data_IF_541111849117
#
_entry.id   IF_541111849117
#
_cell.length_a   1.000
_cell.length_b   1.000
_cell.length_c   1.000
_cell.angle_alpha   90.00
_cell.angle_beta   90.00
_cell.angle_gamma   90.00
#
_symmetry.space_group_name_H-M   'P 1'
#
loop_
_entity.id
_entity.type
_entity.pdbx_description
1 polymer ?
#
# COMPACT_ATOMS: atom_id res chain seq x y z
N UNK A 1 -17.30 -9.41 -1.51
CA UNK A 1 -16.57 -7.75 -1.62
C UNK A 1 -15.17 -8.32 -1.61
N UNK A 2 -14.87 -7.27 -2.17
CA UNK A 2 -13.27 -7.48 -2.34
C UNK A 2 -13.08 -7.26 -1.07
N UNK A 3 -10.98 -7.80 -1.16
CA UNK A 3 -10.44 -7.90 0.19
C UNK A 3 -9.61 -6.69 0.26
N UNK A 4 -9.50 -6.47 1.40
CA UNK A 4 -8.49 -5.12 2.06
C UNK A 4 -6.99 -5.39 1.71
N UNK A 5 -6.25 -4.89 1.07
CA UNK A 5 -5.02 -5.44 0.84
C UNK A 5 -3.91 -4.63 0.99
N UNK A 6 -2.70 -4.54 1.92
CA UNK A 6 -1.91 -3.96 1.52
C UNK A 6 -0.31 -4.97 1.16
N UNK A 7 -0.21 -3.83 0.09
CA UNK A 7 1.04 -3.86 -0.68
C UNK A 7 1.91 -3.42 -0.78
N UNK A 8 3.39 -3.68 -0.69
CA UNK A 8 4.84 -2.73 -0.71
C UNK A 8 5.81 -3.55 -0.85
N UNK A 9 6.57 -2.90 -1.18
CA UNK A 9 7.90 -3.40 -0.83
C UNK A 9 8.66 -2.97 0.25
N UNK A 10 9.55 -3.89 0.95
CA UNK A 10 9.98 -3.71 1.93
C UNK A 10 12.03 -3.99 1.23
N UNK A 11 12.69 -3.17 2.02
CA UNK A 11 14.18 -3.71 2.21
C UNK A 11 14.10 -5.03 3.20
N UNK A 12 15.65 -5.60 2.83
CA UNK A 12 15.73 -6.89 3.82
C UNK A 12 15.47 -6.22 5.30
N UNK A 13 16.00 -5.05 5.74
CA UNK A 13 16.25 -4.78 7.17
C UNK A 13 15.12 -3.84 7.53
N UNK A 14 13.88 -4.25 6.92
CA UNK A 14 12.44 -3.75 7.38
C UNK A 14 11.67 -2.48 7.39
N UNK A 15 12.42 -2.13 6.41
CA UNK A 15 11.95 -0.45 5.52
C UNK A 15 11.22 -0.17 3.96
N UNK A 16 10.45 0.34 4.25
CA UNK A 16 9.17 1.02 3.29
C UNK A 16 10.01 1.88 2.36
N UNK A 17 10.55 2.90 2.62
CA UNK A 17 10.94 3.97 2.43
C UNK A 17 12.10 4.58 3.41
N UNK A 18 13.51 5.00 2.25
CA UNK A 18 14.34 5.42 3.04
C UNK A 18 14.13 6.92 3.75
N UNK A 19 14.76 7.06 4.73
CA UNK A 19 14.68 9.03 4.94
C UNK A 19 14.72 9.64 3.84
N UNK A 20 13.77 10.75 4.24
CA UNK A 20 13.31 12.09 3.47
C UNK A 20 12.08 11.09 2.37
N UNK A 21 11.37 9.97 2.77
CA UNK A 21 10.69 8.98 2.05
C UNK A 21 11.22 8.68 0.94
N UNK A 22 12.55 8.86 0.91
CA UNK A 22 13.60 7.97 -0.39
C UNK A 22 12.66 6.60 -0.89
N UNK A 23 12.16 6.71 -2.18
CA UNK A 23 11.90 5.33 -2.69
C UNK A 23 12.58 5.01 -4.01
N UNK A 24 13.74 5.25 -4.27
CA UNK A 24 14.57 5.33 -5.75
C UNK A 24 15.04 3.65 -5.94
N UNK A 25 15.60 3.41 -4.35
CA UNK A 25 15.48 2.48 -4.47
C UNK A 25 14.97 0.81 -5.01
N UNK A 26 13.60 1.42 -4.90
CA UNK A 26 12.94 -0.10 -4.81
C UNK A 26 12.18 0.03 -6.46
N UNK A 27 12.65 0.92 -6.99
CA UNK A 27 12.47 0.58 -8.94
C UNK A 27 13.32 -0.18 -9.28
N UNK A 28 12.58 -0.97 -10.25
CA UNK A 28 13.48 -1.60 -11.29
C UNK A 28 13.80 -3.35 -10.50
N UNK A 29 13.75 -3.61 -9.62
CA UNK A 29 13.88 -4.79 -8.77
C UNK A 29 12.44 -5.67 -8.76
N UNK A 30 11.03 -5.56 -9.59
CA UNK A 30 10.37 -6.19 -9.55
C UNK A 30 10.59 -7.26 -10.78
N UNK A 31 10.24 -7.98 -10.90
CA UNK A 31 10.28 -9.00 -11.47
C UNK A 31 9.65 -9.20 -13.11
N UNK A 32 9.30 -7.84 -13.93
CA UNK A 32 8.87 -7.50 -14.87
C UNK A 32 7.54 -7.74 -14.91
N UNK A 33 7.10 -7.88 -16.33
CA UNK A 33 5.91 -8.01 -16.46
C UNK A 33 5.46 -9.47 -16.50
N UNK A 34 3.84 -9.78 -15.69
CA UNK A 34 2.97 -10.64 -15.55
C UNK A 34 3.71 -11.77 -13.82
N UNK A 35 3.99 -10.47 -12.97
CA UNK A 35 4.30 -11.16 -11.79
C UNK A 35 2.88 -10.68 -10.95
N UNK A 36 3.29 -10.58 -9.57
CA UNK A 36 2.27 -10.30 -8.20
C UNK A 36 1.75 -8.73 -8.44
N UNK A 37 2.79 -7.77 -8.87
CA UNK A 37 2.61 -6.86 -9.04
C UNK A 37 1.51 -6.35 -10.11
N UNK A 38 1.30 -6.91 -11.12
CA UNK A 38 0.28 -7.02 -12.40
C UNK A 38 -0.77 -7.76 -11.82
N UNK A 39 -1.17 -8.76 -10.84
CA UNK A 39 -1.87 -9.62 -10.35
C UNK A 39 -3.02 -8.43 -9.58
N UNK A 40 -2.16 -7.88 -9.02
CA UNK A 40 -2.45 -7.10 -7.77
C UNK A 40 -3.42 -5.92 -8.59
N UNK A 41 -2.65 -5.17 -9.23
CA UNK A 41 -3.40 -4.37 -9.90
C UNK A 41 -4.35 -4.53 -10.89
N UNK A 42 -4.90 -5.61 -11.88
CA UNK A 42 -5.90 -6.11 -12.25
C UNK A 42 -6.86 -6.52 -11.33
N UNK A 43 -6.60 -7.26 -10.12
CA UNK A 43 -7.53 -7.30 -8.88
C UNK A 43 -8.24 -6.18 -8.44
N UNK A 44 -7.18 -5.05 -8.46
CA UNK A 44 -7.75 -3.00 -7.83
C UNK A 44 -8.80 -2.71 -8.18
N UNK A 45 -9.71 -2.26 -7.52
CA UNK A 45 -10.74 -1.35 -7.74
C UNK A 45 -10.72 -0.34 -7.15
N UNK A 46 -10.13 0.27 -6.14
CA UNK A 46 -9.32 1.24 -5.57
C UNK A 46 -8.12 1.12 -4.81
N UNK A 47 -7.64 2.64 -4.73
CA UNK A 47 -6.38 2.59 -4.15
C UNK A 47 -6.63 3.80 -2.54
N UNK A 48 -6.20 3.26 -1.78
CA UNK A 48 -6.29 4.08 0.11
C UNK A 48 -4.94 4.05 0.12
N UNK A 49 -4.60 5.64 -0.07
CA UNK A 49 -3.26 6.33 0.44
C UNK A 49 -3.11 7.00 1.39
N UNK A 50 -2.16 7.58 2.49
CA UNK A 50 -1.93 8.21 3.05
C UNK A 50 -1.22 9.81 2.21
N UNK A 51 -1.40 10.63 2.93
CA UNK A 51 -0.86 11.87 2.90
C UNK A 51 0.89 11.58 2.64
N UNK A 52 1.76 11.29 3.26
CA UNK A 52 3.49 10.76 2.92
C UNK A 52 3.38 9.98 1.29
N UNK A 53 2.50 9.41 1.59
CA UNK A 53 2.41 8.49 -0.22
C UNK A 53 2.31 9.30 -0.99
N UNK A 54 0.72 10.29 -1.03
CA UNK A 54 0.56 11.64 -2.05
C UNK A 54 1.64 12.01 -2.28
N UNK A 55 2.70 12.81 -1.01
CA UNK A 55 3.75 13.24 -1.46
C UNK A 55 4.84 12.95 -1.86
N UNK A 56 5.29 11.66 -1.81
CA UNK A 56 5.92 11.15 -2.46
C UNK A 56 5.72 10.99 -4.46
N UNK A 57 4.34 10.87 -4.45
CA UNK A 57 3.84 10.88 -6.13
C UNK A 57 3.52 12.35 -6.63
N UNK A 58 3.64 13.27 -6.09
CA UNK A 58 3.80 14.94 -6.35
C UNK A 58 5.23 15.00 -6.67
N UNK A 59 5.98 14.31 -5.89
CA UNK A 59 7.40 14.96 -5.95
C UNK A 59 8.32 14.11 -7.07
N UNK A 60 7.64 12.67 -7.30
CA UNK A 60 8.41 12.03 -8.34
C UNK A 60 7.43 11.54 -9.33
N UNK A 61 6.72 11.48 -9.42
CA UNK A 61 5.37 11.34 -11.16
C UNK A 61 5.54 10.02 -11.21
N UNK A 62 5.87 8.97 -10.98
CA UNK A 62 5.45 7.79 -11.27
C UNK A 62 4.42 7.39 -12.07
N UNK A 63 3.34 7.84 -10.98
CA UNK A 63 1.93 7.21 -11.13
C UNK A 63 1.85 6.04 -10.52
N UNK A 64 0.58 5.45 -9.81
CA UNK A 64 0.59 4.63 -9.18
C UNK A 64 1.02 3.28 -10.13
N UNK A 65 1.67 2.58 -9.26
CA UNK A 65 2.23 1.15 -9.78
C UNK A 65 2.85 1.79 -11.07
N UNK A 66 3.77 2.45 -11.23
CA UNK A 66 4.35 3.40 -12.99
C UNK A 66 3.46 3.80 -13.36
N UNK A 67 2.22 3.94 -13.12
CA UNK A 67 1.35 4.47 -14.08
C UNK A 67 -0.05 3.72 -14.29
N UNK A 68 0.30 2.21 -14.23
CA UNK A 68 -0.49 1.14 -14.72
C UNK A 68 -2.16 1.09 -13.61
N UNK A 69 -1.73 1.53 -12.56
CA UNK A 69 -3.02 1.63 -12.15
C UNK A 69 -3.99 3.41 -11.95
N UNK A 70 -5.01 3.34 -12.91
CA UNK A 70 -5.74 4.30 -13.18
C UNK A 70 -7.06 4.24 -13.06
N UNK A 71 -7.26 3.59 -12.16
CA UNK A 71 -8.76 3.69 -10.86
C UNK A 71 -9.18 4.91 -10.35
N UNK A 72 -10.20 4.46 -9.60
CA UNK A 72 -10.23 5.22 -8.00
C UNK A 72 -9.52 5.28 -6.91
N UNK A 73 -9.28 6.67 -6.77
CA UNK A 73 -8.35 6.47 -5.33
C UNK A 73 -8.16 7.39 -4.57
N UNK A 74 -7.92 7.65 -2.61
CA UNK A 74 -8.89 8.26 -2.07
C UNK A 74 -7.44 8.32 -1.25
N UNK A 75 -7.07 9.79 -0.74
CA UNK A 75 -6.17 10.28 0.07
C UNK A 75 -6.38 10.54 1.41
N UNK A 76 -5.92 9.68 2.05
CA UNK A 76 -6.69 10.07 3.93
C UNK A 76 -5.44 11.05 4.17
N UNK A 77 -5.97 12.20 4.96
CA UNK A 77 -5.33 13.24 5.18
C UNK A 77 -5.97 14.56 6.64
N UNK A 78 -5.73 14.87 7.26
CA UNK A 78 -6.39 15.99 7.85
C UNK A 78 -5.97 17.21 7.08
N UNK A 79 -6.90 18.16 6.98
CA UNK A 79 -6.97 19.44 6.78
C UNK A 79 -6.94 19.41 4.97
N UNK A 80 -7.18 19.13 4.36
CA UNK A 80 -6.91 18.61 2.74
C UNK A 80 -7.22 20.17 2.23
N UNK A 81 -6.50 20.11 1.30
CA UNK A 81 -6.43 20.86 0.34
C UNK A 81 -7.69 21.31 -0.53
N UNK A 82 -8.72 22.40 -1.03
CA UNK A 82 -9.33 22.85 -1.87
C UNK A 82 -9.40 22.14 -3.23
N UNK A 83 -7.97 21.78 -3.86
CA UNK A 83 -8.01 20.95 -5.06
C UNK A 83 -7.94 19.35 -5.05
N UNK A 84 -8.42 18.95 -5.49
CA UNK A 84 -8.72 17.37 -5.22
C UNK A 84 -7.10 17.52 -6.25
N UNK A 85 -6.50 15.95 -5.63
CA UNK A 85 -5.28 15.44 -5.61
C UNK A 85 -5.40 14.67 -7.25
N UNK A 86 -4.37 14.68 -8.07
CA UNK A 86 -4.25 13.99 -9.44
C UNK A 86 -2.86 13.70 -9.60
N UNK A 87 -3.26 12.35 -10.13
CA UNK A 87 -1.95 11.21 -10.28
C UNK A 87 -2.22 10.54 -12.19
N UNK A 88 -1.22 11.21 -12.67
CA UNK A 88 -1.52 11.02 -14.09
C UNK A 88 -2.81 10.66 -14.70
N UNK A 89 -3.34 12.29 -14.29
CA UNK A 89 -4.62 13.08 -15.35
C UNK A 89 -5.75 11.92 -14.75
N UNK A 90 -5.32 11.38 -13.52
CA UNK A 90 -6.65 10.68 -12.50
C UNK A 90 -7.09 11.69 -11.40
N UNK A 91 -8.17 12.09 -11.43
CA UNK A 91 -8.58 12.75 -10.29
C UNK A 91 -9.30 11.69 -9.24
N UNK A 92 -8.29 11.86 -7.69
CA UNK A 92 -9.04 11.45 -6.41
C UNK A 92 -9.42 12.32 -5.97
N UNK A 93 -10.23 11.53 -4.60
CA UNK A 93 -10.46 12.66 -3.54
C UNK A 93 -9.99 12.99 -2.11
N UNK A 94 -9.59 13.14 -1.63
CA UNK A 94 -9.16 13.66 -0.31
C UNK A 94 -10.16 13.03 0.87
N UNK A 95 -9.88 12.69 1.69
CA UNK A 95 -10.51 12.21 3.05
C UNK A 95 -10.00 12.45 4.20
N UNK A 96 -10.81 13.26 5.01
CA UNK A 96 -10.96 13.83 6.29
C UNK A 96 -11.91 12.95 7.13
N UNK A 97 -11.68 11.56 7.24
CA UNK A 97 -12.82 11.03 8.06
C UNK A 97 -11.80 9.88 8.52
N UNK A 98 -12.62 8.89 9.93
CA UNK A 98 -11.82 7.94 11.04
C UNK A 98 -11.63 6.78 9.25
N UNK A 99 -10.90 5.92 9.27
CA UNK A 99 -9.83 4.74 9.08
C UNK A 99 -11.58 3.47 8.41
N UNK A 100 -11.94 3.34 9.28
CA UNK A 100 -13.23 2.61 8.95
C UNK A 100 -14.19 3.07 7.92
N UNK A 101 -14.76 4.95 7.84
CA UNK A 101 -15.06 5.65 7.14
C UNK A 101 -14.41 5.46 5.31
N UNK A 102 -13.25 6.02 5.48
CA UNK A 102 -12.48 6.03 4.45
C UNK A 102 -11.97 4.88 3.55
N UNK A 103 -12.15 3.27 4.60
CA UNK A 103 -12.48 1.72 4.16
C UNK A 103 -13.75 2.04 3.05
N UNK A 104 -14.29 1.69 3.85
CA UNK A 104 -15.85 1.69 3.03
C UNK A 104 -16.41 2.51 2.23
N UNK A 105 -15.71 3.86 2.09
CA UNK A 105 -15.83 4.69 0.85
C UNK A 105 -14.97 4.13 -0.25
N UNK A 106 -13.86 3.65 0.12
CA UNK A 106 -12.83 2.81 -1.18
C UNK A 106 -13.57 1.28 -1.41
N UNK A 107 -13.92 0.93 -0.50
CA UNK A 107 -14.58 -0.11 -0.91
C UNK A 107 -16.03 -0.47 -1.58
N UNK A 108 -16.87 0.53 -1.64
CA UNK A 108 -18.05 1.13 -2.48
C UNK A 108 -17.41 1.60 -4.05
N UNK A 109 -16.44 2.22 -3.73
CA UNK A 109 -15.49 2.91 -5.53
C UNK A 109 -14.89 1.61 -6.29
N UNK A 110 -14.82 0.66 -5.46
CA UNK A 110 -14.13 -0.62 -6.32
C UNK A 110 -15.18 -1.37 -6.06
N UNK A 111 -16.15 -1.86 -6.66
CA UNK A 111 -17.28 -2.55 -6.64
C UNK A 111 -17.06 -3.48 -6.84
N UNK A 112 -16.57 -4.19 -5.95
CA UNK A 112 -16.64 -5.75 -5.42
C UNK A 112 -14.99 -6.31 -5.91
N UNK A 113 -13.99 -5.28 -6.26
CA UNK A 113 -13.14 -5.69 -6.24
C UNK A 113 -12.33 -5.27 -5.19
N UNK A 114 -10.78 -5.89 -5.04
CA UNK A 114 -9.90 -5.55 -3.99
C UNK A 114 -9.73 -3.73 -3.60
N UNK A 115 -9.56 -3.38 -2.91
CA UNK A 115 -9.09 -1.71 -2.38
C UNK A 115 -7.46 -2.45 -1.77
N UNK A 116 -6.74 -1.99 -2.60
CA UNK A 116 -5.09 -1.55 -2.15
C UNK A 116 -5.17 -0.42 -0.98
N UNK A 117 -4.70 -0.97 0.13
CA UNK A 117 -3.69 0.33 0.93
C UNK A 117 -2.01 0.46 0.45
N UNK A 118 -1.86 1.65 0.53
CA UNK A 118 -0.49 1.96 0.32
C UNK A 118 0.13 2.94 1.12
N UNK A 119 1.46 2.46 1.69
CA UNK A 119 1.92 3.32 2.90
C UNK A 119 1.43 2.54 4.44
N UNK A 120 2.61 2.58 5.08
CA UNK A 120 2.63 1.84 6.70
C UNK A 120 1.48 2.69 7.39
N UNK A 121 1.35 3.63 7.61
CA UNK A 121 0.54 4.60 8.31
C UNK A 121 -1.13 4.14 8.33
N UNK A 122 -1.46 4.45 6.93
CA UNK A 122 -2.99 3.45 6.72
C UNK A 122 -3.00 2.34 6.86
N UNK A 123 -2.02 1.58 6.97
CA UNK A 123 -1.99 0.30 6.53
C UNK A 123 -2.60 -0.09 8.25
N UNK A 124 -1.42 0.23 9.41
CA UNK A 124 -1.05 0.42 10.15
C UNK A 124 -2.79 0.92 11.30
N UNK A 125 -3.30 1.65 10.64
CA UNK A 125 -4.51 1.96 11.18
C UNK A 125 -5.35 1.24 10.40
N UNK A 126 -6.05 0.38 9.47
CA UNK A 126 -6.48 -0.76 9.05
C UNK A 126 -6.44 -1.88 9.91
N UNK A 127 -5.16 -2.20 10.16
CA UNK A 127 -4.87 -3.20 10.77
C UNK A 127 -5.15 -3.01 12.61
N UNK A 128 -4.95 -1.80 12.96
CA UNK A 128 -5.69 -1.75 14.22
C UNK A 128 -7.21 -1.54 14.56
N UNK A 129 -8.17 -1.23 13.55
CA UNK A 129 -9.30 -1.44 13.41
C UNK A 129 -9.93 -2.44 12.71
N UNK A 130 -8.98 -3.50 12.21
CA UNK A 130 -9.32 -5.16 12.65
C UNK A 130 -10.36 -5.40 10.43
N UNK A 131 -9.42 -4.43 10.09
CA UNK A 131 -9.86 -4.53 8.82
C UNK A 131 -8.89 -4.60 7.66
N UNK A 132 -7.96 -4.84 7.99
CA UNK A 132 -6.87 -5.45 6.93
C UNK A 132 -7.14 -7.03 6.64
N UNK A 133 -7.41 -7.46 5.88
CA UNK A 133 -7.56 -9.05 5.07
C UNK A 133 -6.27 -9.74 4.76
N UNK A 134 -5.40 -8.98 3.83
CA UNK A 134 -4.17 -9.50 3.63
C UNK A 134 -3.09 -8.48 3.75
N UNK A 135 -1.24 -9.26 3.67
CA UNK A 135 -0.58 -8.51 3.53
C UNK A 135 0.62 -9.32 2.19
N UNK A 136 0.75 -7.78 1.37
CA UNK A 136 1.70 -8.45 0.36
C UNK A 136 3.08 -7.66 0.26
N UNK A 137 3.99 -8.45 0.58
CA UNK A 137 5.33 -7.85 0.79
C UNK A 137 6.20 -8.33 -0.45
N UNK A 138 6.97 -7.37 -1.50
CA UNK A 138 8.49 -7.51 -1.84
C UNK A 138 9.63 -7.26 -1.21
N UNK A 139 10.22 -8.21 -0.92
CA UNK A 139 11.42 -8.62 -0.02
C UNK A 139 12.10 -7.96 -1.17
N UNK A 140 13.26 -7.08 -0.85
CA UNK A 140 14.04 -6.06 -1.63
C UNK A 140 15.40 -6.47 -1.10
N UNK A 141 16.68 -6.99 -2.04
CA UNK A 141 17.84 -7.25 -1.39
C UNK A 141 18.64 -5.90 -1.04
N UNK A 142 18.11 -5.66 -0.25
CA UNK A 142 18.75 -3.65 0.02
C UNK A 142 18.62 -3.96 1.39
N UNK A 143 19.53 -3.47 1.73
CA UNK A 143 19.63 -2.75 3.65
C UNK A 143 20.14 -0.99 2.94
N UNK A 144 18.48 -0.38 4.10
CA UNK A 144 18.71 1.09 4.23
C UNK A 144 19.15 1.55 5.37
N UNK A 145 19.18 0.94 6.43
CA UNK A 145 19.61 1.12 8.08
C UNK A 145 18.75 2.17 8.61
N UNK A 146 18.15 3.40 8.03
CA UNK A 146 17.12 3.75 8.29
C UNK A 146 15.81 4.55 7.56
N UNK A 147 14.88 4.78 7.85
CA UNK A 147 13.52 5.57 7.45
C UNK A 147 12.47 4.97 7.73
N UNK A 148 11.40 4.87 7.25
CA UNK A 148 9.91 4.29 7.36
C UNK A 148 9.79 3.01 7.80
N UNK A 149 10.03 2.35 8.69
CA UNK A 149 9.53 0.72 9.07
C UNK A 149 8.07 0.20 8.49
N UNK A 150 8.05 -0.89 7.86
CA UNK A 150 7.09 -1.55 7.58
C UNK A 150 6.06 -1.35 8.31
N UNK A 151 6.29 -1.77 9.35
CA UNK A 151 5.71 -2.02 10.49
C UNK A 151 6.48 -1.60 11.98
N UNK A 152 5.72 -0.72 12.32
CA UNK A 152 6.35 -0.21 14.07
C UNK A 152 5.20 0.34 14.88
N UNK A 153 5.01 -0.80 16.24
CA UNK A 153 3.49 -0.88 16.65
C UNK A 153 4.14 -0.73 18.63
N UNK A 154 4.62 0.43 19.04
CA UNK A 154 5.37 0.25 20.49
C UNK A 154 4.32 -0.14 20.94
N UNK A 155 4.27 -1.13 22.16
CA UNK A 155 3.41 -1.60 23.33
C UNK A 155 2.38 -2.16 23.00
N UNK A 156 1.90 -2.64 21.78
CA UNK A 156 0.50 -3.71 21.16
C UNK A 156 1.15 -4.64 21.27
N UNK A 157 0.29 -5.58 21.12
CA UNK A 157 1.01 -7.59 21.29
C UNK A 157 0.86 -7.87 19.88
N UNK A 158 1.39 -8.92 20.11
CA UNK A 158 1.44 -9.55 18.39
C UNK A 158 0.60 -9.94 17.70
N UNK A 159 0.35 -9.46 16.18
CA UNK A 159 -0.08 -9.84 15.06
C UNK A 159 0.04 -11.16 14.60
N UNK A 160 -0.69 -11.81 14.75
CA UNK A 160 -0.19 -13.63 14.01
C UNK A 160 -0.63 -13.21 12.08
N UNK A 161 0.16 -14.03 11.58
CA UNK A 161 -0.11 -13.59 10.12
C UNK A 161 -0.44 -15.26 9.30
N UNK A 162 -1.52 -15.85 8.64
CA UNK A 162 -1.03 -16.81 8.43
C UNK A 162 -0.45 -17.47 6.82
N UNK A 163 0.28 -18.05 6.66
CA UNK A 163 1.66 -17.82 5.06
C UNK A 163 0.31 -18.71 3.98
N UNK A 164 -0.20 -17.18 3.07
CA UNK A 164 -0.58 -17.74 1.59
C UNK A 164 0.27 -18.13 0.94
N UNK A 165 1.32 -17.28 0.65
CA UNK A 165 2.00 -18.28 -0.62
C UNK A 165 3.87 -16.86 -0.47
N UNK A 166 4.54 -17.91 -1.31
CA UNK A 166 6.06 -17.11 -0.85
C UNK A 166 6.59 -17.52 -2.14
N UNK A 167 7.13 -16.47 -3.18
CA UNK A 167 7.40 -16.68 -4.69
C UNK A 167 8.32 -15.71 -4.82
N UNK A 168 9.27 -16.08 -5.72
CA UNK A 168 10.89 -15.30 -6.19
C UNK A 168 10.43 -14.90 -7.44
N UNK A 169 10.80 -13.44 -7.66
CA UNK A 169 10.42 -12.80 -8.76
C UNK A 169 11.51 -11.99 -8.94
N UNK A 170 12.11 -11.89 -9.63
CA UNK A 170 13.15 -11.20 -10.42
C UNK A 170 14.69 -11.59 -9.18
N UNK A 171 14.69 -9.95 -8.37
CA UNK A 171 15.37 -9.68 -7.64
C UNK A 171 14.92 -10.13 -6.08
N UNK A 172 14.09 -9.97 -5.91
CA UNK A 172 12.46 -9.80 -5.16
C UNK A 172 12.32 -11.18 -4.34
N UNK A 173 11.99 -11.59 -3.28
CA UNK A 173 11.19 -12.79 -2.93
C UNK A 173 9.67 -11.81 -2.13
N UNK A 174 8.54 -12.23 -2.89
CA UNK A 174 7.23 -11.93 -2.93
C UNK A 174 6.53 -13.16 -1.41
N UNK A 175 6.22 -12.46 -0.60
CA UNK A 175 5.63 -13.03 0.27
C UNK A 175 4.16 -12.39 0.89
N UNK A 176 3.03 -13.35 0.88
CA UNK A 176 1.94 -12.95 0.80
C UNK A 176 1.41 -13.76 2.21
N UNK A 177 0.69 -13.14 2.99
CA UNK A 177 -0.29 -13.48 4.37
C UNK A 177 -1.57 -12.63 4.54
N UNK A 178 -2.14 -13.74 4.92
CA UNK A 178 -3.79 -13.47 5.55
C UNK A 178 -3.62 -12.58 7.07
N UNK A 179 -3.89 -12.29 8.11
CA UNK A 179 -4.59 -11.31 8.92
C UNK A 179 -4.81 -12.29 9.52
N UNK A 180 -4.44 -13.04 10.70
CA UNK A 180 -5.58 -13.98 11.11
C UNK A 180 -6.51 -12.93 12.30
N UNK A 181 -7.59 -13.21 12.04
CA UNK A 181 -8.84 -12.49 13.25
C UNK A 181 -9.56 -11.44 12.05
N UNK A 182 -9.32 -11.25 11.13
CA UNK A 182 -9.61 -10.99 10.08
C UNK A 182 -10.83 -11.03 10.01
N UNK A 183 -12.35 -10.22 10.05
CA UNK A 183 -13.73 -10.90 10.09
C UNK A 183 -14.01 -11.64 9.02
#
# INVERSE_FOLDING_TARGET
MGKLLWHTMMSLDGFIAGPDDDMQWAFGLDGGDGGTTDEVVRATGALLVGRRTQDVEDRLQPGFYGGAFRGPFFVLRHDPPAEPPVVKGVTGRFLDVAIEEAVRVAQEAARGRDVVVLGANVARQCLEAGLLDEIIVHVAPVLLGDGVRLFARAGRGTVKLEKISSVDEGQTTVLRYAVAGAP
#
